data_IF_342437976810
#
_entry.id   IF_342437976810
#
_cell.length_a   1.000
_cell.length_b   1.000
_cell.length_c   1.000
_cell.angle_alpha   90.00
_cell.angle_beta   90.00
_cell.angle_gamma   90.00
#
_symmetry.space_group_name_H-M   'P 1'
#
loop_
_entity.id
_entity.type
_entity.pdbx_description
1 polymer ?
#
# COMPACT_ATOMS: atom_id res chain seq x y z
N UNK A 1 -37.22 -17.04 21.97
CA UNK A 1 -36.93 -15.47 21.73
C UNK A 1 -36.21 -15.59 22.46
N UNK A 2 -34.65 -15.14 21.78
CA UNK A 2 -32.76 -15.10 22.61
C UNK A 2 -33.04 -13.49 21.98
N UNK A 3 -32.91 -12.33 22.55
CA UNK A 3 -32.20 -11.19 21.93
C UNK A 3 -30.27 -11.41 21.66
N UNK A 4 -30.42 -11.66 20.17
CA UNK A 4 -28.80 -11.65 19.76
C UNK A 4 -28.43 -10.31 20.13
N UNK A 5 -27.26 -10.25 21.09
CA UNK A 5 -26.86 -8.68 21.64
C UNK A 5 -26.39 -8.18 20.22
N UNK A 6 -27.17 -6.73 19.97
CA UNK A 6 -25.96 -5.82 19.03
C UNK A 6 -24.59 -5.75 19.98
N UNK A 7 -23.61 -6.58 19.75
CA UNK A 7 -22.26 -6.32 19.62
C UNK A 7 -22.25 -5.00 19.02
N UNK A 8 -22.13 -3.91 20.07
CA UNK A 8 -22.08 -2.47 19.19
C UNK A 8 -20.97 -2.49 18.25
N UNK A 9 -21.21 -2.34 16.94
CA UNK A 9 -19.99 -2.14 16.08
C UNK A 9 -19.61 -0.91 15.94
N UNK A 10 -19.23 -0.57 16.42
CA UNK A 10 -18.09 0.13 17.51
C UNK A 10 -18.00 1.43 15.93
N UNK A 11 -18.75 1.97 15.23
CA UNK A 11 -18.53 3.03 14.47
C UNK A 11 -17.71 3.84 14.46
N UNK A 12 -16.47 3.26 15.07
CA UNK A 12 -15.04 3.90 15.00
C UNK A 12 -14.76 3.67 13.31
N UNK A 13 -14.98 4.80 12.94
CA UNK A 13 -14.13 4.66 11.42
C UNK A 13 -12.68 4.62 11.53
N UNK A 14 -12.42 3.25 11.72
CA UNK A 14 -10.98 2.40 11.57
C UNK A 14 -10.02 3.16 10.61
N UNK A 15 -8.82 2.85 11.39
CA UNK A 15 -8.05 3.69 9.68
C UNK A 15 -7.57 2.46 9.05
N UNK A 16 -8.01 2.96 7.67
CA UNK A 16 -7.94 1.98 6.27
C UNK A 16 -6.24 2.04 5.86
N UNK A 17 -5.70 1.38 5.61
CA UNK A 17 -4.07 1.08 4.76
C UNK A 17 -4.02 0.53 3.11
N UNK A 18 -3.23 0.81 2.67
CA UNK A 18 -3.22 -0.50 1.46
C UNK A 18 -2.29 -0.94 1.37
N UNK A 19 -2.31 -2.33 1.24
CA UNK A 19 -0.96 -3.57 0.83
C UNK A 19 -0.43 -2.96 0.03
N UNK A 20 0.99 -2.70 0.23
CA UNK A 20 1.96 -2.01 -1.21
C UNK A 20 2.75 -3.04 -1.56
N UNK A 21 2.38 -4.53 -1.30
CA UNK A 21 2.77 -5.89 -1.89
C UNK A 21 2.11 -7.05 -1.60
N UNK A 22 2.19 -7.94 -2.29
CA UNK A 22 1.71 -9.62 -1.49
C UNK A 22 2.48 -10.34 -0.16
N UNK A 23 1.44 -10.45 0.21
CA UNK A 23 2.08 -10.95 1.47
C UNK A 23 1.17 -12.78 1.42
N UNK A 24 1.98 -13.66 1.76
CA UNK A 24 1.88 -15.06 1.60
C UNK A 24 2.32 -15.38 3.28
N UNK A 25 0.90 -15.82 4.21
CA UNK A 25 1.97 -16.52 5.15
C UNK A 25 2.38 -17.42 5.28
N UNK A 26 3.53 -17.99 5.89
CA UNK A 26 3.81 -19.50 6.22
C UNK A 26 2.39 -20.34 6.84
N UNK A 27 2.77 -21.61 6.41
CA UNK A 27 1.58 -22.78 6.40
C UNK A 27 1.18 -22.49 8.22
N UNK A 28 2.46 -22.59 9.05
CA UNK A 28 2.66 -22.65 10.66
C UNK A 28 1.52 -21.29 11.13
N UNK A 29 1.26 -20.19 10.34
CA UNK A 29 1.23 -18.97 10.86
C UNK A 29 -0.46 -18.91 10.51
N UNK A 30 -1.22 -19.17 11.77
CA UNK A 30 -2.56 -19.62 11.31
C UNK A 30 -3.89 -17.74 11.60
N UNK A 31 -3.23 -17.29 12.33
CA UNK A 31 -3.24 -16.28 12.64
C UNK A 31 -3.31 -14.92 11.47
N UNK A 32 -1.96 -15.48 10.84
CA UNK A 32 -2.07 -14.41 9.48
C UNK A 32 -2.71 -14.51 8.30
N UNK A 33 -3.17 -13.77 7.44
CA UNK A 33 -3.89 -14.45 6.56
C UNK A 33 -3.34 -13.77 5.04
N UNK A 34 -3.40 -14.36 4.19
CA UNK A 34 -2.87 -13.85 2.81
C UNK A 34 -3.50 -12.49 2.77
N UNK A 35 -2.37 -11.82 1.39
CA UNK A 35 -2.31 -10.20 0.83
C UNK A 35 -2.40 -9.62 -0.45
N UNK A 36 -3.21 -9.35 -1.16
CA UNK A 36 -2.91 -8.85 -2.26
C UNK A 36 -1.97 -7.80 -2.61
N UNK A 37 -1.18 -7.21 -3.12
CA UNK A 37 -0.83 -5.65 -3.42
C UNK A 37 -1.98 -4.71 -3.55
N UNK A 38 -2.35 -3.88 -2.83
CA UNK A 38 -3.25 -2.91 -3.92
C UNK A 38 -4.76 -3.26 -2.70
N UNK A 39 -4.55 -4.13 -2.32
CA UNK A 39 -5.82 -4.64 -1.20
C UNK A 39 -6.19 -3.48 0.05
N UNK A 40 -7.14 -3.03 0.28
CA UNK A 40 -7.67 -2.36 1.17
C UNK A 40 -8.17 -2.82 2.47
N UNK A 41 -7.43 -2.55 4.11
CA UNK A 41 -7.53 -3.34 4.97
C UNK A 41 -7.91 -2.53 5.96
N UNK A 42 -8.60 -2.35 7.08
CA UNK A 42 -8.78 -1.93 8.11
C UNK A 42 -8.00 -2.32 9.29
N UNK A 43 -7.31 -1.43 9.86
CA UNK A 43 -6.66 -1.69 11.05
C UNK A 43 -7.16 -1.95 12.26
N UNK A 44 -7.61 -2.45 13.33
CA UNK A 44 -8.52 -3.32 14.17
C UNK A 44 -6.96 -3.07 15.13
N UNK A 45 -5.82 -3.52 15.35
CA UNK A 45 -4.42 -3.04 16.27
C UNK A 45 -3.47 -2.84 15.74
N UNK A 46 -2.92 -1.42 16.33
CA UNK A 46 -0.85 -1.23 15.41
C UNK A 46 -0.47 -1.08 16.72
N UNK A 47 -0.60 -1.52 17.91
CA UNK A 47 0.39 -1.57 19.08
C UNK A 47 1.95 -1.77 18.54
N UNK A 48 1.78 -3.24 17.99
CA UNK A 48 2.84 -4.04 17.38
C UNK A 48 3.59 -3.76 16.22
N UNK A 49 3.94 -2.77 15.91
CA UNK A 49 4.55 -2.43 14.82
C UNK A 49 5.16 -3.04 13.66
N UNK A 50 5.50 -4.51 14.09
CA UNK A 50 6.13 -5.58 13.76
C UNK A 50 4.50 -6.66 13.34
N UNK A 51 3.54 -6.81 13.72
CA UNK A 51 2.19 -7.27 13.73
C UNK A 51 1.12 -6.40 14.09
N UNK A 52 0.81 -6.12 12.86
CA UNK A 52 -0.75 -5.33 13.12
C UNK A 52 -2.51 -6.86 12.46
N UNK A 53 -2.82 -6.28 13.61
CA UNK A 53 -3.88 -6.27 13.48
C UNK A 53 -4.97 -6.43 12.54
N UNK A 54 -5.12 -6.59 10.97
CA UNK A 54 -5.95 -5.96 10.03
C UNK A 54 -7.30 -6.91 9.90
N UNK A 55 -8.52 -6.13 9.15
CA UNK A 55 -9.63 -6.97 8.79
C UNK A 55 -9.69 -6.75 7.33
N UNK A 56 -9.88 -7.25 6.46
CA UNK A 56 -10.25 -7.29 5.04
C UNK A 56 -11.62 -7.09 4.69
N UNK A 57 -12.18 -6.23 3.87
CA UNK A 57 -13.13 -6.00 3.14
C UNK A 57 -13.25 -6.54 2.28
N UNK A 58 -12.90 -7.67 2.25
CA UNK A 58 -13.53 -9.14 1.27
C UNK A 58 -14.31 -9.71 1.79
N UNK A 59 -15.17 -10.43 1.17
CA UNK A 59 -16.15 -11.25 1.79
C UNK A 59 -16.00 -13.00 1.04
N UNK A 60 -15.97 -13.70 2.50
CA UNK A 60 -15.92 -13.14 3.99
C UNK A 60 -14.83 -12.60 4.12
N UNK A 61 -15.07 -11.88 5.33
CA UNK A 61 -14.08 -10.82 5.99
C UNK A 61 -13.08 -11.44 6.57
N UNK A 62 -11.97 -11.52 6.61
CA UNK A 62 -10.92 -12.35 7.37
C UNK A 62 -9.98 -11.12 8.05
N UNK A 63 -9.63 -11.43 9.20
CA UNK A 63 -9.09 -10.75 10.00
C UNK A 63 -7.67 -11.85 10.70
N UNK A 64 -6.43 -10.86 10.01
CA UNK A 64 -5.14 -11.54 10.48
C UNK A 64 -3.85 -10.55 10.57
N UNK A 65 -3.15 -11.09 11.64
CA UNK A 65 -1.71 -10.42 11.53
C UNK A 65 -0.96 -10.26 10.65
N UNK A 66 -0.22 -9.34 10.29
CA UNK A 66 0.49 -8.55 9.39
C UNK A 66 1.62 -7.76 9.19
N UNK A 67 2.66 -7.59 9.03
CA UNK A 67 4.01 -6.48 10.08
C UNK A 67 3.65 -5.45 8.69
N UNK A 68 3.12 -4.24 10.01
CA UNK A 68 2.99 -2.93 9.21
C UNK A 68 3.24 -2.53 7.83
N UNK A 69 5.08 -2.56 8.26
CA UNK A 69 5.80 -2.22 7.16
C UNK A 69 4.76 -2.57 5.31
N UNK A 70 4.63 -3.68 5.25
CA UNK A 70 3.54 -3.90 4.52
C UNK A 70 2.28 -3.14 3.95
N UNK A 71 2.24 -2.40 5.03
CA UNK A 71 1.30 -1.35 5.16
C UNK A 71 1.48 0.26 4.53
N UNK A 72 0.24 0.90 3.38
CA UNK A 72 0.94 2.01 3.43
C UNK A 72 -0.40 3.39 3.49
N UNK A 73 -0.70 4.58 3.75
CA UNK A 73 -1.90 5.30 4.21
C UNK A 73 -2.00 5.55 2.58
N UNK A 74 -3.08 5.65 2.41
CA UNK A 74 -3.86 5.84 1.05
C UNK A 74 -3.21 7.27 0.44
N UNK A 75 -3.15 7.83 1.32
CA UNK A 75 -2.28 9.52 0.97
C UNK A 75 -1.14 9.19 0.09
N UNK A 76 0.04 8.30 1.71
CA UNK A 76 1.65 8.21 0.58
C UNK A 76 1.40 7.06 -0.35
N UNK A 77 0.27 6.15 -0.57
CA UNK A 77 0.49 5.04 -1.82
C UNK A 77 -0.04 6.03 -3.38
N UNK A 78 -1.12 7.12 -3.30
CA UNK A 78 -1.12 7.81 -4.23
C UNK A 78 -0.09 8.87 -4.54
N UNK A 79 0.43 9.20 -3.60
CA UNK A 79 1.73 10.19 -3.62
C UNK A 79 2.73 9.47 -4.47
N UNK A 80 3.07 8.10 -3.46
CA UNK A 80 4.17 7.91 -4.39
C UNK A 80 3.81 7.08 -6.10
N UNK A 81 2.68 7.03 -6.33
CA UNK A 81 2.29 6.15 -7.91
C UNK A 81 2.24 7.62 -8.56
N UNK A 82 1.65 9.24 -8.17
CA UNK A 82 2.07 10.35 -8.77
C UNK A 82 3.71 10.58 -8.82
N UNK A 83 4.01 10.55 -7.81
CA UNK A 83 5.69 11.02 -7.80
C UNK A 83 6.61 10.02 -8.92
N UNK A 84 6.34 8.23 -9.21
CA UNK A 84 6.79 7.61 -10.18
C UNK A 84 6.31 7.79 -11.78
N UNK A 85 5.24 8.62 -11.61
CA UNK A 85 4.82 8.91 -13.00
C UNK A 85 5.53 10.21 -13.44
N UNK A 86 5.58 11.38 -12.29
CA UNK A 86 6.02 12.88 -12.64
C UNK A 86 7.77 12.42 -12.90
N UNK A 87 8.53 11.21 -11.87
CA UNK A 87 9.66 10.99 -12.09
C UNK A 87 10.28 10.13 -13.65
N UNK A 88 8.89 9.25 -13.85
CA UNK A 88 9.45 8.75 -15.79
C UNK A 88 8.90 9.92 -16.59
N UNK A 89 8.08 11.25 -16.17
CA UNK A 89 8.16 12.08 -16.77
C UNK A 89 9.53 13.27 -16.86
N UNK A 90 9.75 13.52 -15.95
CA UNK A 90 10.93 14.22 -15.69
C UNK A 90 12.42 13.52 -16.34
N UNK A 91 12.95 12.32 -15.78
CA UNK A 91 13.60 11.52 -16.81
C UNK A 91 13.31 11.45 -18.54
N UNK A 92 12.71 11.45 -19.13
CA UNK A 92 12.37 11.87 -20.43
C UNK A 92 12.83 12.98 -20.79
N UNK A 93 12.68 13.91 -20.21
CA UNK A 93 12.70 15.39 -20.52
C UNK A 93 14.12 16.10 -20.42
N UNK A 94 14.73 15.19 -19.38
CA UNK A 94 16.29 15.43 -19.46
C UNK A 94 17.09 15.06 -20.59
N UNK A 95 16.49 13.91 -21.11
CA UNK A 95 17.90 13.15 -22.50
C UNK A 95 17.74 14.37 -23.64
N UNK A 96 16.32 14.67 -24.41
CA UNK A 96 16.46 15.31 -25.06
C UNK A 96 17.36 16.44 -25.45
N UNK A 97 17.58 17.34 -24.10
CA UNK A 97 18.39 18.49 -24.47
C UNK A 97 19.36 18.52 -24.21
N UNK A 98 20.02 17.54 -23.41
CA UNK A 98 21.63 16.89 -23.91
C UNK A 98 22.04 16.71 -24.79
N UNK A 99 20.85 15.63 -25.80
CA UNK A 99 21.43 15.65 -27.28
C UNK A 99 21.75 16.71 -28.28
N UNK A 100 20.81 17.87 -28.05
CA UNK A 100 20.81 18.59 -28.89
C UNK A 100 21.75 19.72 -28.75
N UNK A 101 22.25 20.02 -27.60
CA UNK A 101 23.63 20.54 -27.43
C UNK A 101 25.05 19.95 -27.76
N UNK A 102 25.12 18.74 -27.74
CA UNK A 102 26.45 17.35 -28.77
C UNK A 102 26.11 18.12 -29.82
N UNK A 103 25.39 18.86 -30.59
CA UNK A 103 25.11 18.58 -32.09
C UNK A 103 25.60 19.79 -32.94
N UNK A 104 25.88 20.81 -32.07
CA UNK A 104 26.21 22.36 -32.35
C UNK A 104 27.68 22.57 -32.00
N UNK A 105 28.71 21.77 -31.39
CA UNK A 105 29.93 21.92 -31.42
C UNK A 105 30.60 21.07 -32.11
N UNK A 106 30.49 20.07 -33.44
CA UNK A 106 30.48 19.51 -33.72
C UNK A 106 30.77 19.91 -35.78
N UNK A 107 30.70 21.65 -35.21
CA UNK A 107 30.66 21.79 -36.89
C UNK A 107 31.14 23.59 -36.90
N UNK A 108 32.68 23.10 -35.81
CA UNK A 108 33.71 24.42 -35.72
C UNK A 108 34.96 23.93 -35.72
N UNK A 109 35.66 22.07 -36.25
CA UNK A 109 36.77 21.96 -36.22
C UNK A 109 37.33 21.79 -37.87
#
# INVERSE_FOLDING_TARGET
MTPVAWVGSETRSLPVYIAIQDYNPEPNDLEAIPLEQGQIVEVLDNKNAASWLVRTKARPPQSGYIPGSYFETPTEYYKQRRRTRELASDNLKISDEQEAILKRDAFRA
#
